data_IF_349893933324
#
_entry.id   IF_349893933324
#
_cell.length_a   1.000
_cell.length_b   1.000
_cell.length_c   1.000
_cell.angle_alpha   90.00
_cell.angle_beta   90.00
_cell.angle_gamma   90.00
#
_symmetry.space_group_name_H-M   'P 1'
#
loop_
_entity.id
_entity.type
_entity.pdbx_description
1 polymer ?
#
# COMPACT_ATOMS: atom_id res chain seq x y z
N UNK A 1 -24.97 8.43 25.33
CA UNK A 1 -24.06 8.39 24.59
C UNK A 1 -23.26 7.36 23.58
N UNK A 2 -23.07 7.38 22.58
CA UNK A 2 -22.29 6.25 21.89
C UNK A 2 -21.01 6.42 21.91
N UNK A 3 -20.20 5.27 22.79
CA UNK A 3 -18.95 5.22 23.58
C UNK A 3 -17.79 4.86 22.38
N UNK A 4 -17.95 4.18 21.88
CA UNK A 4 -17.17 4.00 20.60
C UNK A 4 -17.65 3.40 18.90
N UNK A 5 -17.89 4.17 18.11
CA UNK A 5 -18.44 3.98 16.17
C UNK A 5 -17.09 3.81 15.85
N UNK A 6 -17.74 2.74 14.51
CA UNK A 6 -16.83 2.18 13.70
C UNK A 6 -17.82 1.92 12.54
N UNK A 7 -17.35 2.03 11.64
CA UNK A 7 -17.51 1.77 10.22
C UNK A 7 -18.16 0.43 9.83
N UNK A 8 -19.13 0.00 9.34
CA UNK A 8 -19.22 -1.98 9.85
C UNK A 8 -19.13 -1.91 7.98
N UNK A 9 -19.57 -1.08 7.45
CA UNK A 9 -19.69 -1.12 5.57
C UNK A 9 -19.10 0.43 5.22
N UNK A 10 -18.39 0.89 4.04
CA UNK A 10 -18.30 1.59 3.63
C UNK A 10 -18.68 1.07 1.80
N UNK A 11 -19.80 2.39 1.77
CA UNK A 11 -19.91 2.08 -0.26
C UNK A 11 -19.71 3.17 -0.65
N UNK A 12 -18.47 3.72 -1.77
CA UNK A 12 -18.61 4.91 -1.91
C UNK A 12 -18.63 5.02 -4.00
N UNK A 13 -19.36 6.05 -4.39
CA UNK A 13 -19.89 5.63 -5.86
C UNK A 13 -20.12 6.84 -6.65
N UNK A 14 -19.33 7.18 -7.20
CA UNK A 14 -19.63 8.37 -8.12
C UNK A 14 -19.02 9.45 -7.30
N UNK A 15 -17.76 9.24 -6.38
CA UNK A 15 -17.07 10.48 -5.87
C UNK A 15 -15.74 10.69 -6.42
N UNK A 16 -16.06 12.05 -7.00
CA UNK A 16 -15.12 12.41 -7.86
C UNK A 16 -14.31 11.65 -8.77
N UNK A 17 -13.09 10.94 -8.60
CA UNK A 17 -12.38 9.82 -9.54
C UNK A 17 -12.67 9.04 -9.37
N UNK A 18 -13.59 8.54 -8.15
CA UNK A 18 -14.27 6.69 -7.95
C UNK A 18 -15.91 6.61 -8.90
N UNK A 19 -15.12 6.38 -9.86
CA UNK A 19 -16.56 6.02 -10.71
C UNK A 19 -17.22 4.66 -10.80
N UNK A 20 -15.84 3.84 -10.14
CA UNK A 20 -16.94 2.78 -10.21
C UNK A 20 -16.88 2.55 -8.66
N UNK A 21 -17.92 1.44 -8.32
CA UNK A 21 -18.46 1.28 -6.82
C UNK A 21 -16.81 0.98 -5.96
N UNK A 22 -16.33 1.53 -5.26
CA UNK A 22 -15.25 0.77 -3.85
C UNK A 22 -16.52 0.53 -2.63
N UNK A 23 -16.59 -1.34 -2.19
CA UNK A 23 -17.29 -1.66 -1.57
C UNK A 23 -16.18 -1.98 -0.33
N UNK A 24 -16.32 -1.70 1.09
CA UNK A 24 -15.13 -2.11 2.24
C UNK A 24 -16.27 -2.83 2.95
N UNK A 25 -16.96 -3.78 2.94
CA UNK A 25 -17.59 -4.44 3.98
C UNK A 25 -16.61 -5.00 5.41
N UNK A 26 -16.59 -5.19 6.73
CA UNK A 26 -16.34 -5.11 7.64
C UNK A 26 -15.19 -4.54 7.63
N UNK A 27 -14.58 -3.52 7.47
CA UNK A 27 -13.39 -2.21 7.62
C UNK A 27 -12.85 -3.09 9.39
N UNK A 28 -11.47 -3.15 9.02
CA UNK A 28 -10.74 -3.83 9.97
C UNK A 28 -10.27 -2.56 11.00
N UNK A 29 -9.06 -2.60 11.91
CA UNK A 29 -8.43 -1.51 12.18
C UNK A 29 -7.71 -0.90 11.85
N UNK A 30 -6.61 -0.58 10.47
CA UNK A 30 -6.17 -0.15 9.59
C UNK A 30 -6.17 -0.69 8.73
N UNK A 31 -6.24 0.41 7.74
CA UNK A 31 -6.47 0.48 6.09
C UNK A 31 -5.29 1.51 5.45
N UNK A 32 -4.08 0.86 4.59
CA UNK A 32 -2.93 1.27 4.03
C UNK A 32 -3.23 1.17 2.64
N UNK A 33 -3.60 3.25 2.36
CA UNK A 33 -3.69 3.12 0.96
C UNK A 33 -2.33 3.43 0.19
N UNK A 34 -1.87 3.08 -0.66
CA UNK A 34 -0.72 3.09 -1.42
C UNK A 34 -0.92 3.49 -3.41
N UNK A 35 0.20 4.14 -3.70
CA UNK A 35 -0.13 4.24 -5.00
C UNK A 35 0.55 5.44 -5.40
N UNK A 36 0.75 6.00 -6.88
CA UNK A 36 1.41 7.24 -7.41
C UNK A 36 0.37 8.55 -6.79
N UNK A 37 1.04 9.74 -6.55
CA UNK A 37 0.46 10.91 -7.08
C UNK A 37 -0.13 11.14 -8.17
N UNK A 38 -1.62 11.45 -7.55
CA UNK A 38 -3.21 11.88 -7.89
C UNK A 38 -3.34 10.55 -8.66
N UNK A 39 -3.11 9.19 -7.58
CA UNK A 39 -3.91 8.17 -8.06
C UNK A 39 -5.08 8.23 -7.56
N UNK A 40 -5.53 9.05 -7.01
CA UNK A 40 -7.17 9.25 -6.56
C UNK A 40 -6.88 8.59 -4.60
N UNK A 41 -5.83 8.33 -3.64
CA UNK A 41 -6.20 7.87 -2.54
C UNK A 41 -6.31 8.63 -1.30
N UNK A 42 -6.42 10.47 -2.01
CA UNK A 42 -7.09 11.40 -1.16
C UNK A 42 -8.44 11.29 -1.09
N UNK A 43 -8.92 11.23 -2.48
CA UNK A 43 -10.63 11.41 -2.65
C UNK A 43 -11.15 10.20 -1.86
N UNK A 44 -10.59 8.72 -1.30
CA UNK A 44 -10.86 7.89 -0.88
C UNK A 44 -11.26 8.50 0.65
N UNK A 45 -10.01 9.01 1.46
CA UNK A 45 -10.25 9.62 2.62
C UNK A 45 -11.18 10.93 2.64
N UNK A 46 -11.23 11.41 1.50
CA UNK A 46 -12.39 13.15 1.12
C UNK A 46 -13.57 12.61 1.32
N UNK A 47 -14.16 11.10 0.84
CA UNK A 47 -15.42 10.29 0.54
C UNK A 47 -15.64 9.81 2.07
N UNK A 48 -14.97 9.70 3.31
CA UNK A 48 -15.07 9.29 4.52
C UNK A 48 -15.34 10.44 5.50
N UNK A 49 -14.37 11.83 5.08
CA UNK A 49 -14.23 13.06 5.60
C UNK A 49 -15.98 13.57 5.49
N UNK A 50 -16.25 13.62 3.97
CA UNK A 50 -17.67 13.77 3.58
C UNK A 50 -18.42 13.56 4.52
N UNK A 51 -18.90 12.29 5.07
CA UNK A 51 -19.70 11.80 5.93
C UNK A 51 -20.00 12.51 7.31
N UNK A 52 -19.18 13.48 7.74
CA UNK A 52 -19.34 14.14 8.80
C UNK A 52 -19.30 16.19 8.64
N UNK A 53 -19.46 16.10 6.51
CA UNK A 53 -19.81 17.51 6.80
C UNK A 53 -21.06 17.65 6.28
N UNK A 54 -21.22 19.13 6.69
CA UNK A 54 -22.79 19.38 6.73
C UNK A 54 -22.92 19.94 5.42
N UNK A 55 -22.70 20.16 4.22
CA UNK A 55 -22.68 20.00 2.70
C UNK A 55 -22.42 19.06 2.20
N UNK A 56 -23.30 18.22 1.82
CA UNK A 56 -23.18 17.26 1.26
C UNK A 56 -22.52 17.63 -0.43
N UNK A 57 -21.22 17.00 -1.26
CA UNK A 57 -21.38 17.32 -2.65
C UNK A 57 -22.01 16.21 -3.39
N UNK A 58 -23.07 17.72 -4.83
CA UNK A 58 -24.20 17.04 -5.11
C UNK A 58 -23.86 16.23 -5.96
N UNK A 59 -23.03 15.83 -6.44
CA UNK A 59 -22.64 15.11 -7.68
C UNK A 59 -21.89 12.94 -7.16
N UNK A 60 -22.16 12.81 -6.09
CA UNK A 60 -21.91 11.87 -5.43
C UNK A 60 -22.87 11.15 -4.30
N UNK A 61 -22.79 9.79 -4.94
CA UNK A 61 -23.13 8.66 -4.07
C UNK A 61 -22.29 7.77 -3.07
N UNK A 62 -22.69 8.28 -1.62
CA UNK A 62 -21.75 7.21 -0.56
C UNK A 62 -22.69 6.87 0.22
N UNK A 63 -22.53 5.77 0.45
CA UNK A 63 -23.02 4.92 1.68
C UNK A 63 -22.62 4.29 2.48
N UNK A 64 -22.64 4.42 4.01
CA UNK A 64 -21.94 4.25 5.19
C UNK A 64 -22.78 3.31 6.36
N UNK A 65 -22.65 2.19 6.94
CA UNK A 65 -23.17 1.89 8.19
C UNK A 65 -22.11 1.70 9.05
N UNK A 66 -22.55 2.37 9.97
CA UNK A 66 -21.53 2.51 11.38
C UNK A 66 -22.36 2.15 12.34
N UNK A 67 -21.80 0.96 12.93
CA UNK A 67 -22.03 0.24 14.17
C UNK A 67 -21.15 1.47 15.77
N UNK A 68 -22.75 1.87 16.27
CA UNK A 68 -22.54 2.34 17.14
C UNK A 68 -22.51 1.65 18.42
N UNK A 69 -21.20 1.24 18.87
CA UNK A 69 -21.18 0.24 19.96
C UNK A 69 -21.20 0.96 21.31
N UNK A 70 -22.29 0.42 22.10
CA UNK A 70 -22.65 0.74 23.27
C UNK A 70 -23.47 -0.72 23.76
N UNK A 71 -24.04 -0.09 24.72
CA UNK A 71 -25.08 -1.94 25.41
C UNK A 71 -26.13 -2.27 24.50
N UNK A 72 -26.26 -1.66 23.66
CA UNK A 72 -27.49 -2.17 22.57
C UNK A 72 -26.97 -2.33 21.30
N UNK A 73 -25.98 -2.53 20.62
CA UNK A 73 -25.72 -2.94 19.54
C UNK A 73 -26.01 -2.13 18.26
N UNK A 74 -26.66 -0.77 18.52
CA UNK A 74 -26.76 0.28 17.53
C UNK A 74 -26.53 0.43 16.45
N UNK A 75 -27.37 0.75 14.97
CA UNK A 75 -26.81 0.89 14.07
C UNK A 75 -27.07 2.01 13.34
N UNK A 76 -26.43 3.27 12.79
CA UNK A 76 -26.67 4.28 12.21
C UNK A 76 -25.68 4.08 10.48
N UNK A 77 -26.95 4.20 9.86
CA UNK A 77 -26.75 4.11 8.47
C UNK A 77 -26.89 5.65 7.83
N UNK A 78 -26.00 5.61 6.85
CA UNK A 78 -25.61 6.85 6.61
C UNK A 78 -25.79 6.92 4.87
N UNK A 79 -26.57 7.76 4.09
CA UNK A 79 -26.93 7.65 2.31
C UNK A 79 -26.81 9.64 2.23
N UNK A 80 -25.69 9.41 1.75
CA UNK A 80 -25.72 10.52 0.39
C UNK A 80 -25.61 10.14 -0.65
N UNK A 81 -27.08 11.28 -1.05
CA UNK A 81 -27.03 10.88 -2.98
C UNK A 81 -27.85 12.47 -3.01
N UNK A 82 -27.18 12.82 -4.39
CA UNK A 82 -27.22 14.56 -5.29
C UNK A 82 -27.56 15.39 -4.06
N UNK A 83 -26.84 15.35 -3.65
CA UNK A 83 -26.69 16.64 -2.51
C UNK A 83 -27.81 16.67 -1.38
N UNK A 84 -28.20 15.10 -0.63
CA UNK A 84 -28.70 15.34 0.29
C UNK A 84 -28.01 14.12 1.41
N UNK A 85 -27.73 14.41 2.53
CA UNK A 85 -27.75 13.39 3.57
C UNK A 85 -29.04 12.90 4.21
N UNK A 86 -29.04 11.21 4.00
CA UNK A 86 -30.31 10.31 5.10
C UNK A 86 -29.66 9.56 6.19
N UNK A 87 -29.89 9.86 7.07
CA UNK A 87 -29.63 9.56 8.69
C UNK A 87 -30.56 8.37 8.69
N UNK A 88 -30.30 6.91 9.07
CA UNK A 88 -31.53 5.69 9.80
C UNK A 88 -30.40 5.69 11.10
N UNK A 89 -31.06 5.56 11.99
CA UNK A 89 -30.58 4.64 13.33
C UNK A 89 -32.13 3.76 13.74
N UNK A 90 -31.18 2.12 13.64
CA UNK A 90 -31.97 0.91 13.99
C UNK A 90 -32.93 0.94 12.84
N UNK A 91 -32.83 1.28 11.44
CA UNK A 91 -33.82 1.43 10.60
C UNK A 91 -34.91 2.59 10.68
N UNK A 92 -34.94 3.40 11.60
CA UNK A 92 -36.07 4.62 11.76
C UNK A 92 -35.10 5.74 11.31
N UNK A 93 -35.97 7.29 10.48
CA UNK A 93 -35.16 8.18 10.14
C UNK A 93 -34.74 8.97 11.53
N UNK A 94 -33.50 9.71 11.03
CA UNK A 94 -33.03 10.61 12.31
C UNK A 94 -32.48 11.49 11.55
N UNK A 95 -32.88 12.92 12.57
CA UNK A 95 -32.65 14.17 11.86
C UNK A 95 -31.47 14.52 11.61
N UNK A 96 -30.92 15.27 10.34
CA UNK A 96 -29.74 14.92 9.95
C UNK A 96 -28.41 16.60 10.86
N UNK A 97 -29.01 16.86 11.58
CA UNK A 97 -28.29 17.63 12.24
C UNK A 97 -27.91 16.94 13.38
N UNK A 98 -28.76 15.60 14.09
CA UNK A 98 -28.40 15.19 14.85
C UNK A 98 -27.29 13.54 14.71
N UNK A 99 -27.58 13.35 13.38
CA UNK A 99 -27.07 12.08 13.06
C UNK A 99 -25.30 12.71 12.52
N UNK A 100 -25.06 14.15 11.61
CA UNK A 100 -24.01 14.40 11.63
C UNK A 100 -23.23 14.75 12.96
N UNK A 101 -23.57 15.80 13.71
CA UNK A 101 -23.30 15.17 15.20
C UNK A 101 -22.36 14.21 15.92
N UNK A 102 -23.42 12.83 15.20
CA UNK A 102 -22.98 11.37 15.56
C UNK A 102 -21.78 11.81 15.33
N UNK A 103 -21.27 11.56 13.92
CA UNK A 103 -20.10 11.55 13.31
C UNK A 103 -19.03 11.87 13.26
N UNK A 104 -19.57 13.58 13.10
CA UNK A 104 -18.46 14.12 13.31
C UNK A 104 -17.52 14.13 14.85
N UNK A 105 -17.84 14.02 15.93
CA UNK A 105 -17.41 13.54 16.94
C UNK A 105 -16.68 12.69 16.69
N UNK A 106 -17.14 11.26 15.84
CA UNK A 106 -15.71 10.03 15.96
C UNK A 106 -14.57 10.21 14.50
N UNK A 107 -14.78 11.33 13.83
CA UNK A 107 -14.31 11.57 12.82
C UNK A 107 -12.73 12.14 12.65
N UNK A 108 -11.43 11.95 12.97
CA UNK A 108 -10.68 13.09 12.83
C UNK A 108 -9.75 12.71 11.69
N UNK A 109 -9.57 14.20 10.67
CA UNK A 109 -8.79 13.76 9.55
C UNK A 109 -7.27 15.11 10.35
N UNK A 110 -6.12 14.34 9.94
CA UNK A 110 -4.97 14.32 10.31
C UNK A 110 -4.02 14.57 8.80
N UNK A 111 -3.64 15.95 8.35
CA UNK A 111 -3.03 16.18 7.18
C UNK A 111 -1.65 16.78 7.74
N UNK A 112 -0.16 16.32 6.42
CA UNK A 112 1.00 16.80 7.27
C UNK A 112 1.16 18.25 6.83
N UNK A 113 0.19 18.86 6.07
CA UNK A 113 0.11 20.46 5.95
C UNK A 113 -0.84 21.13 6.54
N UNK A 114 -2.20 20.47 7.35
CA UNK A 114 -3.41 21.41 7.85
C UNK A 114 -2.90 21.13 9.34
N UNK A 115 -2.11 22.50 9.91
CA UNK A 115 -1.98 22.30 11.58
C UNK A 115 -3.46 22.46 12.28
N UNK A 116 -3.87 21.29 12.81
CA UNK A 116 -5.09 20.81 13.94
C UNK A 116 -4.84 22.43 14.41
N UNK A 117 -6.17 22.90 14.52
CA UNK A 117 -6.35 24.19 15.32
C UNK A 117 -5.30 24.20 16.63
N UNK A 118 -4.56 25.43 16.37
CA UNK A 118 -4.01 24.73 17.95
C UNK A 118 -5.05 24.51 19.30
N UNK A 119 -5.85 25.88 19.10
CA UNK A 119 -6.68 25.73 20.39
C UNK A 119 -7.26 24.44 20.59
N UNK A 120 -8.28 23.96 19.36
CA UNK A 120 -9.10 22.44 19.48
C UNK A 120 -7.45 21.46 19.99
N UNK A 121 -6.93 21.51 19.17
CA UNK A 121 -5.50 20.46 20.09
C UNK A 121 -5.37 20.66 21.74
N UNK A 122 -5.17 21.94 22.03
CA UNK A 122 -5.15 22.05 23.32
C UNK A 122 -6.39 21.60 24.36
N UNK A 123 -7.87 21.95 23.95
CA UNK A 123 -8.70 21.50 24.20
C UNK A 123 -8.68 19.98 24.49
N UNK A 124 -8.42 19.33 23.63
CA UNK A 124 -8.43 17.98 23.68
C UNK A 124 -7.57 17.17 24.07
N UNK A 125 -6.26 17.84 24.08
CA UNK A 125 -5.68 17.73 25.10
C UNK A 125 -5.97 17.53 26.87
N UNK A 126 -6.27 18.82 27.41
CA UNK A 126 -6.83 19.23 28.29
C UNK A 126 -7.94 17.91 28.76
N UNK A 127 -9.32 17.69 27.44
CA UNK A 127 -9.79 17.03 27.97
C UNK A 127 -9.13 15.54 28.44
N UNK A 128 -8.15 15.03 27.22
CA UNK A 128 -7.52 14.06 27.78
C UNK A 128 -6.83 13.69 28.82
N UNK A 129 -6.36 14.28 29.46
CA UNK A 129 -5.40 14.67 30.72
C UNK A 129 -6.47 14.91 31.92
N UNK A 130 -7.39 15.64 31.83
CA UNK A 130 -7.94 15.98 33.18
C UNK A 130 -9.45 15.41 33.16
N UNK A 131 -9.40 14.25 32.06
CA UNK A 131 -11.34 13.59 31.98
C UNK A 131 -10.61 12.22 31.93
N UNK A 132 -10.03 11.91 31.25
CA UNK A 132 -9.51 10.57 30.98
C UNK A 132 -8.24 9.64 31.60
N UNK A 133 -7.62 10.48 32.28
CA UNK A 133 -6.35 10.43 32.72
C UNK A 133 -5.55 9.02 32.70
N UNK A 134 -6.29 7.69 32.75
CA UNK A 134 -6.11 6.28 32.99
C UNK A 134 -5.64 6.12 31.17
N UNK A 135 -6.38 6.92 30.36
CA UNK A 135 -5.90 7.30 28.94
C UNK A 135 -4.68 7.50 28.32
N UNK A 136 -4.83 8.86 29.30
CA UNK A 136 -3.73 9.78 29.36
C UNK A 136 -2.26 9.15 29.76
N UNK A 137 -2.25 8.31 30.46
CA UNK A 137 -1.19 7.83 31.25
C UNK A 137 -0.74 7.19 30.66
N UNK A 138 -1.46 6.08 29.32
CA UNK A 138 -1.23 4.72 28.76
C UNK A 138 -0.37 5.66 27.61
N UNK A 139 -1.24 7.09 27.23
CA UNK A 139 -0.78 7.30 26.18
C UNK A 139 1.17 7.80 26.30
N UNK A 140 1.10 8.71 27.48
CA UNK A 140 2.50 9.17 28.44
C UNK A 140 3.12 7.87 28.11
N UNK A 141 2.98 6.90 28.62
CA UNK A 141 3.76 5.54 28.43
C UNK A 141 4.38 4.93 27.01
N UNK A 142 3.42 5.22 26.13
CA UNK A 142 3.39 5.00 24.89
C UNK A 142 4.41 5.49 24.44
N UNK A 143 3.94 6.84 24.36
CA UNK A 143 5.18 8.28 23.85
C UNK A 143 6.33 7.84 24.37
N UNK A 144 6.89 7.31 25.93
CA UNK A 144 7.92 6.92 26.35
C UNK A 144 8.85 5.76 26.10
N UNK A 145 8.08 5.04 25.70
CA UNK A 145 8.30 3.19 25.00
C UNK A 145 8.78 3.52 23.54
N UNK A 146 8.26 4.17 22.90
CA UNK A 146 8.36 4.22 21.34
C UNK A 146 9.36 5.64 20.80
N UNK A 147 8.69 6.51 21.19
CA UNK A 147 9.33 8.02 20.93
C UNK A 147 9.73 8.69 22.23
N UNK A 148 11.14 8.34 22.89
CA UNK A 148 11.56 8.43 24.11
C UNK A 148 12.09 10.04 23.63
N UNK A 149 12.38 10.69 22.90
CA UNK A 149 12.65 12.41 22.55
C UNK A 149 11.72 12.94 22.41
N UNK A 150 9.99 12.39 22.12
CA UNK A 150 9.25 13.36 22.54
C UNK A 150 8.42 13.33 25.03
N UNK A 151 8.98 14.19 25.19
CA UNK A 151 8.58 14.81 26.82
C UNK A 151 8.06 15.84 26.62
N UNK A 152 6.73 14.69 27.25
CA UNK A 152 5.70 16.20 27.34
C UNK A 152 5.63 16.89 28.89
N UNK A 153 5.22 18.23 29.19
CA UNK A 153 5.10 18.76 29.84
C UNK A 153 3.90 19.12 30.72
N UNK A 154 3.70 20.01 31.34
CA UNK A 154 2.17 20.18 31.85
C UNK A 154 1.97 21.52 30.89
N UNK A 155 2.62 21.99 30.52
CA UNK A 155 2.57 22.94 29.16
C UNK A 155 2.73 22.07 27.93
N UNK A 156 1.65 22.11 27.12
CA UNK A 156 1.63 21.20 25.68
C UNK A 156 2.14 22.24 25.00
N UNK A 157 2.01 23.24 24.71
CA UNK A 157 2.53 24.46 23.67
C UNK A 157 4.18 24.66 23.57
N UNK A 158 4.79 24.62 25.07
CA UNK A 158 6.13 24.67 25.43
C UNK A 158 6.41 23.26 24.68
N UNK A 159 6.56 21.72 25.27
CA UNK A 159 6.37 20.92 24.55
C UNK A 159 6.48 20.77 22.96
N UNK A 160 5.30 21.18 22.29
CA UNK A 160 5.12 21.32 21.02
C UNK A 160 6.19 22.28 20.37
N UNK A 161 6.28 23.76 20.81
CA UNK A 161 7.58 24.23 20.14
C UNK A 161 8.99 23.96 20.12
N UNK A 162 9.17 22.91 21.14
CA UNK A 162 10.37 22.73 21.06
C UNK A 162 10.71 21.59 20.27
N UNK A 163 9.66 21.23 19.60
CA UNK A 163 9.92 19.70 18.76
C UNK A 163 10.26 19.81 17.30
N UNK A 164 10.92 19.17 16.31
CA UNK A 164 10.82 19.31 15.02
C UNK A 164 9.46 18.98 14.60
N UNK A 165 9.28 19.10 13.75
CA UNK A 165 8.27 19.00 12.48
C UNK A 165 7.43 17.50 12.65
N UNK A 166 8.46 16.94 12.71
CA UNK A 166 7.97 15.40 12.65
C UNK A 166 7.86 14.92 13.87
N UNK A 167 8.42 15.25 15.05
CA UNK A 167 8.02 14.97 16.16
C UNK A 167 6.72 15.63 16.90
N UNK A 168 6.14 16.73 16.10
CA UNK A 168 5.16 17.27 16.45
C UNK A 168 4.19 16.20 15.38
N UNK A 169 3.97 16.55 14.55
CA UNK A 169 3.19 15.48 13.79
C UNK A 169 2.83 13.61 14.17
N UNK A 170 4.11 13.14 15.24
CA UNK A 170 3.67 11.96 15.48
C UNK A 170 3.02 11.76 17.01
N UNK A 171 3.13 13.16 17.30
CA UNK A 171 2.69 13.67 18.91
C UNK A 171 1.24 13.39 18.58
N UNK A 172 0.73 14.59 17.32
CA UNK A 172 -0.76 15.07 17.16
C UNK A 172 -1.60 13.38 16.59
N UNK A 173 -0.70 12.73 15.95
CA UNK A 173 -1.70 11.10 15.23
C UNK A 173 -1.45 10.49 16.69
N UNK A 174 -0.67 10.30 17.35
CA UNK A 174 -0.56 9.48 18.49
C UNK A 174 -1.67 10.52 19.66
N UNK A 175 -1.55 11.56 20.56
CA UNK A 175 -2.71 12.17 21.01
C UNK A 175 -4.36 11.49 20.63
N UNK A 176 -4.02 11.60 19.04
CA UNK A 176 -5.64 11.59 18.65
C UNK A 176 -6.28 9.96 18.29
N UNK A 177 -5.03 9.26 17.79
CA UNK A 177 -5.28 7.54 18.00
C UNK A 177 -5.54 7.33 19.95
N UNK A 178 -4.95 7.77 20.45
CA UNK A 178 -5.32 7.59 21.79
C UNK A 178 -7.17 8.36 22.49
N UNK A 179 -7.10 9.61 22.07
CA UNK A 179 -7.88 10.09 22.52
C UNK A 179 -9.82 9.51 22.21
N UNK A 180 -10.03 9.53 23.15
CA UNK A 180 -11.40 8.30 23.25
C UNK A 180 -12.56 9.07 22.59
N UNK A 181 -12.66 10.51 22.16
CA UNK A 181 -13.80 10.68 21.50
C UNK A 181 -13.64 10.32 19.90
N UNK A 182 -12.25 9.85 19.32
CA UNK A 182 -12.06 10.37 17.94
C UNK A 182 -11.60 8.42 17.20
N UNK A 183 -12.61 7.91 17.42
CA UNK A 183 -12.28 6.42 16.92
C UNK A 183 -11.94 6.17 15.25
N UNK A 184 -12.20 7.21 14.43
CA UNK A 184 -12.11 6.95 12.84
C UNK A 184 -10.57 7.72 12.69
N UNK A 185 -9.66 7.66 12.22
CA UNK A 185 -8.64 8.51 11.92
C UNK A 185 -8.48 8.52 10.38
N UNK A 186 -8.49 9.53 9.69
CA UNK A 186 -7.84 9.56 8.67
C UNK A 186 -6.73 10.54 8.36
N UNK A 187 -5.84 9.41 8.29
CA UNK A 187 -4.05 10.00 8.06
C UNK A 187 -3.53 10.45 6.64
N UNK A 188 -3.14 11.33 6.37
CA UNK A 188 -2.51 11.56 4.88
C UNK A 188 -1.00 11.89 4.66
N UNK A 189 -0.52 10.77 4.55
CA UNK A 189 0.61 10.97 4.31
C UNK A 189 1.81 11.30 5.70
N UNK A 190 1.51 10.43 6.72
CA UNK A 190 1.73 10.87 7.88
C UNK A 190 4.10 10.58 8.31
N UNK A 191 4.49 9.80 7.22
CA UNK A 191 6.06 9.77 6.49
C UNK A 191 6.31 10.94 6.87
N UNK A 192 5.51 12.45 6.02
CA UNK A 192 6.11 13.60 6.02
C UNK A 192 6.93 14.13 6.75
N UNK A 193 8.24 13.98 6.67
CA UNK A 193 9.53 15.01 7.58
C UNK A 193 9.97 13.82 8.45
N UNK A 194 9.17 12.31 8.48
CA UNK A 194 10.00 11.82 9.28
C UNK A 194 10.99 10.73 9.12
N UNK A 195 11.81 10.54 9.74
CA UNK A 195 13.03 9.51 9.79
C UNK A 195 12.36 8.27 9.67
N UNK A 196 13.08 7.53 8.78
CA UNK A 196 12.51 5.46 8.51
C UNK A 196 12.03 5.23 9.72
N UNK A 197 13.35 5.03 10.87
CA UNK A 197 12.76 4.78 12.40
C UNK A 197 12.16 4.75 13.15
N UNK A 198 11.41 6.55 12.58
CA UNK A 198 9.88 6.91 13.40
C UNK A 198 8.61 6.24 12.94
N UNK A 199 9.14 5.94 11.46
CA UNK A 199 7.67 5.91 10.56
C UNK A 199 7.52 4.24 11.10
N UNK A 200 8.35 3.48 11.39
CA UNK A 200 8.49 1.94 11.57
C UNK A 200 8.06 1.82 13.07
N UNK A 201 7.97 2.98 13.93
CA UNK A 201 7.36 3.21 15.55
C UNK A 201 6.20 3.10 15.13
N UNK A 202 5.89 4.54 14.39
CA UNK A 202 4.55 4.79 14.45
C UNK A 202 3.56 4.00 14.20
N UNK A 203 4.01 3.07 12.73
CA UNK A 203 3.24 1.77 12.21
C UNK A 203 3.11 1.11 13.33
N UNK A 204 3.84 0.34 14.14
CA UNK A 204 4.22 -0.49 15.42
C UNK A 204 3.02 -0.20 16.17
N UNK A 205 3.02 0.99 16.85
CA UNK A 205 2.02 1.56 17.49
C UNK A 205 0.68 1.69 17.34
N UNK A 206 0.53 2.76 15.94
CA UNK A 206 -0.86 2.01 15.57
C UNK A 206 -1.35 0.46 15.13
N UNK A 207 -0.69 -0.23 15.26
CA UNK A 207 -0.85 -1.73 14.92
C UNK A 207 -1.71 -2.37 16.44
N UNK A 208 -0.78 -1.73 17.63
CA UNK A 208 -0.41 -2.43 19.12
C UNK A 208 -2.07 -2.03 19.19
N UNK A 209 -2.27 -0.15 19.15
CA UNK A 209 -2.90 0.53 20.28
C UNK A 209 -4.67 0.54 19.38
N UNK A 210 -4.74 0.49 17.92
CA UNK A 210 -6.39 0.53 17.55
C UNK A 210 -6.74 -0.04 17.64
N UNK A 211 -7.11 -0.98 18.19
CA UNK A 211 -8.17 -1.82 19.40
C UNK A 211 -9.54 -1.26 19.07
N UNK A 212 -9.79 0.00 19.60
CA UNK A 212 -10.73 0.72 19.44
C UNK A 212 -11.07 1.49 18.33
N UNK A 213 -9.72 1.74 17.61
CA UNK A 213 -10.07 2.70 16.57
C UNK A 213 -9.73 1.84 15.16
N UNK A 214 -10.39 2.56 14.06
CA UNK A 214 -9.90 2.72 12.63
C UNK A 214 -9.33 3.77 12.12
N UNK A 215 -8.41 3.13 11.74
CA UNK A 215 -7.48 3.87 10.84
C UNK A 215 -7.44 3.71 8.74
N UNK A 216 -7.58 4.86 9.05
CA UNK A 216 -7.46 5.03 6.96
C UNK A 216 -6.30 5.32 6.67
N UNK A 217 -5.09 5.35 6.41
CA UNK A 217 -3.74 5.95 6.33
C UNK A 217 -3.61 5.98 4.51
N UNK A 218 -3.36 7.32 4.20
CA UNK A 218 -2.66 7.67 2.85
C UNK A 218 -1.20 7.44 2.72
N UNK A 219 -0.43 6.42 2.13
CA UNK A 219 0.71 6.80 1.68
C UNK A 219 1.42 6.77 0.72
N UNK A 220 2.56 6.82 0.15
CA UNK A 220 3.95 6.43 -0.91
C UNK A 220 4.96 5.93 -0.63
N UNK A 221 5.25 5.51 0.83
CA UNK A 221 6.39 4.98 1.47
C UNK A 221 6.08 3.52 1.57
N UNK A 222 7.21 2.62 0.81
CA UNK A 222 7.16 1.06 1.09
C UNK A 222 7.23 0.79 2.71
N UNK A 223 7.67 1.64 3.61
CA UNK A 223 7.89 1.87 4.65
C UNK A 223 6.99 1.25 5.70
N UNK A 224 5.72 1.66 5.17
CA UNK A 224 4.60 1.34 5.56
C UNK A 224 3.90 -0.14 5.34
N UNK A 225 4.64 -1.03 4.57
CA UNK A 225 4.62 -2.38 4.17
C UNK A 225 5.26 -2.92 4.61
N UNK A 226 4.07 -4.22 5.11
CA UNK A 226 4.49 -5.51 6.43
C UNK A 226 3.84 -6.55 5.79
N UNK A 227 5.10 -7.72 5.08
CA UNK A 227 4.43 -9.25 4.63
C UNK A 227 3.31 -9.58 5.92
N UNK A 228 2.52 -9.37 6.75
CA UNK A 228 2.06 -9.94 7.47
C UNK A 228 0.65 -8.84 7.48
N UNK A 229 0.38 -7.93 6.72
CA UNK A 229 -0.47 -6.97 7.18
C UNK A 229 -0.72 -6.14 5.07
N UNK A 230 -0.50 -7.93 4.33
CA UNK A 230 -1.39 -7.26 2.79
C UNK A 230 -2.33 -7.04 2.98
N UNK A 231 -3.12 -8.02 3.60
CA UNK A 231 -4.63 -7.58 3.87
C UNK A 231 -5.16 -6.69 4.17
N UNK A 232 -4.57 -5.85 4.82
CA UNK A 232 -4.86 -4.19 4.98
C UNK A 232 -4.57 -3.16 3.88
N UNK A 233 -3.46 -3.62 2.57
CA UNK A 233 -2.61 -2.76 1.70
C UNK A 233 -4.01 -2.77 0.43
N UNK A 234 -4.20 -1.63 0.33
CA UNK A 234 -5.09 -1.04 -0.32
C UNK A 234 -4.53 -0.20 -2.11
N UNK A 235 -3.90 -1.03 -3.00
CA UNK A 235 -3.25 -0.16 -4.03
C UNK A 235 -4.35 0.65 -5.06
N UNK A 236 -4.03 1.76 -4.89
CA UNK A 236 -5.53 2.89 -5.83
C UNK A 236 -4.46 3.25 -6.72
N UNK A 237 -5.22 3.00 -8.19
CA UNK A 237 -4.30 3.70 -8.88
C UNK A 237 -5.34 4.17 -10.19
N UNK A 238 -4.79 4.83 -10.79
CA UNK A 238 -5.90 6.33 -12.16
C UNK A 238 -5.50 5.12 -13.50
N UNK A 239 -6.97 5.02 -13.86
CA UNK A 239 -7.06 4.62 -14.94
C UNK A 239 -8.03 5.47 -15.66
N UNK A 240 -7.41 6.62 -16.66
CA UNK A 240 -7.89 7.94 -16.82
C UNK A 240 -8.48 8.75 -16.08
N UNK A 241 -9.44 9.30 -15.99
CA UNK A 241 -10.03 9.79 -15.28
C UNK A 241 -10.85 9.34 -14.44
N UNK A 242 -10.44 7.98 -13.90
CA UNK A 242 -11.39 6.48 -12.71
C UNK A 242 -10.29 6.34 -11.97
N UNK A 243 -10.99 6.31 -10.62
CA UNK A 243 -9.95 5.84 -9.51
C UNK A 243 -10.26 3.94 -9.74
N UNK A 244 -8.86 3.25 -9.60
CA UNK A 244 -9.26 1.96 -9.10
C UNK A 244 -8.90 1.43 -8.23
N UNK A 245 -9.22 0.43 -7.22
CA UNK A 245 -8.37 0.02 -6.24
C UNK A 245 -8.72 -1.33 -5.90
N UNK A 246 -7.03 -2.03 -5.86
CA UNK A 246 -6.63 -3.35 -5.44
C UNK A 246 -6.23 -3.61 -4.20
N UNK A 247 -6.90 -5.08 -3.91
CA UNK A 247 -6.31 -6.02 -2.81
C UNK A 247 -6.90 -7.19 -2.68
N UNK A 248 -5.62 -8.07 -2.13
CA UNK A 248 -5.91 -9.44 -1.64
C UNK A 248 -7.88 -9.46 -1.04
N UNK A 249 -7.94 -8.75 -0.21
CA UNK A 249 -9.36 -8.26 0.59
C UNK A 249 -10.41 -7.91 -0.34
N UNK A 250 -10.27 -6.88 -1.43
CA UNK A 250 -11.94 -7.15 -2.04
C UNK A 250 -11.92 -8.06 -3.22
N UNK A 251 -11.11 -9.07 -3.68
CA UNK A 251 -11.50 -10.43 -4.26
C UNK A 251 -11.27 -11.46 -3.33
N UNK A 252 -11.56 -11.61 -1.65
CA UNK A 252 -11.32 -12.56 -0.78
C UNK A 252 -10.32 -13.38 -0.88
N UNK A 253 -9.07 -13.37 -1.61
CA UNK A 253 -8.37 -13.45 -1.28
C UNK A 253 -7.30 -13.74 -0.43
N UNK A 254 -7.25 -15.38 0.95
CA UNK A 254 -6.35 -15.79 1.27
C UNK A 254 -4.80 -15.63 1.01
N UNK A 255 -4.12 -14.97 1.62
CA UNK A 255 -2.92 -15.08 1.68
C UNK A 255 -1.72 -15.99 2.59
N UNK A 256 -0.95 -16.94 1.86
CA UNK A 256 0.21 -17.77 2.72
C UNK A 256 0.79 -16.94 3.39
N UNK A 257 0.38 -16.34 4.37
CA UNK A 257 1.51 -15.31 5.32
C UNK A 257 2.80 -16.63 6.01
N UNK A 258 2.93 -17.50 5.94
CA UNK A 258 4.11 -18.49 6.22
C UNK A 258 4.87 -18.29 5.03
N UNK A 259 4.65 -18.58 3.67
CA UNK A 259 4.96 -18.15 2.67
C UNK A 259 5.88 -17.40 2.20
N UNK A 260 4.74 -16.21 2.59
CA UNK A 260 5.25 -14.59 2.15
C UNK A 260 6.27 -14.39 3.38
N UNK A 261 6.34 -14.59 4.12
CA UNK A 261 7.39 -14.22 5.44
C UNK A 261 8.85 -14.51 4.81
N UNK A 262 8.86 -16.03 4.56
CA UNK A 262 10.03 -16.48 3.97
C UNK A 262 10.48 -15.93 2.75
N UNK A 263 9.98 -15.34 1.72
CA UNK A 263 10.13 -14.85 1.06
C UNK A 263 10.10 -13.44 0.61
N UNK A 264 9.52 -12.70 0.85
CA UNK A 264 8.63 -11.15 0.70
C UNK A 264 9.94 -10.95 1.91
N UNK A 265 11.08 -9.73 1.45
CA UNK A 265 11.62 -8.93 2.22
C UNK A 265 11.51 -7.25 1.96
N UNK A 266 11.60 -6.65 2.69
CA UNK A 266 11.65 -5.29 2.76
C UNK A 266 11.71 -5.11 1.32
N UNK A 267 12.87 -5.01 0.25
CA UNK A 267 13.75 -4.37 -0.77
C UNK A 267 12.39 -4.84 -1.52
N UNK A 268 11.87 -5.67 -1.45
CA UNK A 268 10.87 -6.18 -2.88
C UNK A 268 9.16 -5.19 -2.72
N UNK A 269 9.14 -4.87 -1.40
CA UNK A 269 7.71 -4.19 -1.32
C UNK A 269 7.70 -3.07 -2.23
N UNK A 270 8.95 -2.44 -2.83
CA UNK A 270 8.79 -1.39 -3.90
C UNK A 270 8.04 -1.70 -5.22
N UNK A 271 7.82 -2.87 -5.13
CA UNK A 271 7.09 -3.36 -6.06
C UNK A 271 5.82 -2.69 -6.11
N UNK A 272 4.79 -2.72 -5.37
CA UNK A 272 3.55 -2.11 -5.10
C UNK A 272 3.56 -0.77 -5.66
N UNK A 273 4.56 -0.02 -5.58
CA UNK A 273 4.51 1.18 -6.42
C UNK A 273 4.91 1.50 -7.62
N UNK A 274 5.67 0.26 -8.35
CA UNK A 274 6.46 0.47 -9.80
C UNK A 274 4.60 -0.07 -10.94
N UNK A 275 5.27 0.92 -11.77
CA UNK A 275 4.03 0.62 -13.01
C UNK A 275 4.68 -0.36 -13.98
N UNK A 276 5.87 -1.30 -13.65
CA UNK A 276 5.99 -2.65 -14.27
C UNK A 276 7.20 -3.27 -13.28
N UNK A 277 6.91 -4.56 -13.49
CA UNK A 277 8.16 -5.41 -12.33
C UNK A 277 8.27 -6.27 -13.61
N UNK A 278 10.24 -6.51 -13.53
CA UNK A 278 10.53 -7.60 -14.26
C UNK A 278 10.96 -8.30 -12.87
N UNK A 279 10.13 -9.93 -12.79
CA UNK A 279 11.00 -10.95 -12.07
C UNK A 279 12.17 -11.01 -12.30
N UNK A 280 13.15 -11.95 -11.88
CA UNK A 280 14.25 -11.87 -11.85
C UNK A 280 14.70 -13.48 -10.49
N UNK A 281 15.52 -14.62 -11.08
CA UNK A 281 15.74 -15.47 -10.14
C UNK A 281 17.03 -15.40 -9.39
N UNK A 282 17.96 -14.48 -9.67
CA UNK A 282 18.84 -14.53 -9.19
C UNK A 282 19.63 -12.93 -9.08
N UNK A 283 20.88 -12.45 -8.21
CA UNK A 283 21.53 -11.22 -8.12
C UNK A 283 22.29 -10.69 -9.04
N UNK A 284 22.50 -11.75 -10.17
CA UNK A 284 23.51 -11.44 -11.00
C UNK A 284 22.36 -11.20 -12.09
N UNK A 285 21.03 -11.68 -12.41
CA UNK A 285 20.60 -11.51 -13.25
C UNK A 285 19.43 -9.74 -12.66
N UNK A 286 19.03 -9.78 -11.47
CA UNK A 286 18.77 -8.37 -10.91
C UNK A 286 19.76 -7.08 -11.46
N UNK A 287 21.30 -7.54 -11.25
CA UNK A 287 22.22 -6.81 -11.43
C UNK A 287 22.29 -5.89 -12.58
N UNK A 288 22.55 -7.03 -13.55
CA UNK A 288 22.79 -6.69 -14.86
C UNK A 288 21.39 -5.97 -15.69
N UNK A 289 20.05 -6.71 -15.62
CA UNK A 289 18.86 -5.91 -16.53
C UNK A 289 18.28 -4.98 -15.43
N UNK A 290 18.78 -4.36 -14.64
CA UNK A 290 18.77 -3.07 -13.62
C UNK A 290 19.34 -2.19 -14.49
N UNK A 291 20.90 -2.56 -14.42
CA UNK A 291 21.74 -0.99 -15.19
C UNK A 291 21.92 -1.06 -17.23
N UNK A 292 21.12 -2.08 -17.73
CA UNK A 292 20.17 -2.38 -18.89
C UNK A 292 19.40 -1.53 -18.81
N UNK A 293 18.12 -1.74 -18.07
CA UNK A 293 16.90 -1.08 -17.82
C UNK A 293 17.33 0.72 -17.79
N UNK A 294 18.01 1.02 -16.58
CA UNK A 294 18.57 2.27 -16.81
C UNK A 294 19.27 3.07 -17.41
N UNK A 295 20.16 2.23 -18.38
CA UNK A 295 20.41 2.93 -19.31
C UNK A 295 19.61 3.00 -20.68
N UNK A 296 18.99 1.67 -20.70
CA UNK A 296 18.53 1.73 -22.44
C UNK A 296 17.30 1.29 -22.28
N UNK A 297 16.42 1.68 -21.78
CA UNK A 297 14.69 1.39 -21.31
C UNK A 297 14.15 3.06 -21.66
N UNK A 298 13.66 3.37 -22.73
CA UNK A 298 12.88 4.58 -23.15
C UNK A 298 11.53 4.79 -22.54
N UNK A 299 11.04 3.82 -22.40
CA UNK A 299 9.69 4.53 -21.53
C UNK A 299 9.79 5.44 -20.25
N UNK A 300 8.28 5.32 -20.39
CA UNK A 300 8.12 6.23 -19.40
C UNK A 300 7.59 5.60 -17.82
N UNK A 301 7.64 4.54 -18.04
CA UNK A 301 7.37 3.88 -16.47
C UNK A 301 8.25 3.27 -15.83
N UNK A 302 7.80 3.68 -14.52
CA UNK A 302 8.70 3.02 -13.49
C UNK A 302 8.85 1.93 -13.52
N UNK A 303 10.04 1.12 -13.74
CA UNK A 303 10.23 -0.15 -14.05
C UNK A 303 10.89 -0.76 -12.66
N UNK A 304 10.53 -1.75 -11.74
CA UNK A 304 11.67 -2.20 -11.21
C UNK A 304 12.02 -3.72 -11.07
N UNK A 305 12.89 -4.21 -10.91
CA UNK A 305 13.37 -5.11 -11.14
C UNK A 305 13.46 -5.96 -9.60
N UNK A 306 12.87 -7.19 -9.84
CA UNK A 306 12.63 -7.66 -8.62
C UNK A 306 13.26 -9.44 -8.25
N UNK A 307 14.29 -10.00 -7.59
CA UNK A 307 14.81 -11.12 -7.48
C UNK A 307 13.81 -11.92 -6.24
N UNK A 308 13.49 -13.21 -6.94
CA UNK A 308 12.83 -14.10 -6.19
C UNK A 308 13.38 -15.07 -5.44
N UNK A 309 14.74 -15.02 -5.40
CA UNK A 309 15.94 -16.06 -4.79
C UNK A 309 15.34 -17.45 -4.69
N UNK A 310 15.27 -17.72 -6.13
CA UNK A 310 14.90 -18.88 -6.41
C UNK A 310 13.89 -19.04 -7.28
N UNK A 311 13.61 -20.43 -8.04
CA UNK A 311 12.55 -20.36 -9.20
C UNK A 311 11.20 -20.92 -8.22
N UNK A 312 11.08 -21.37 -7.25
CA UNK A 312 10.08 -22.07 -6.02
C UNK A 312 9.54 -20.81 -5.91
N UNK A 313 9.90 -19.10 -6.09
CA UNK A 313 9.16 -17.71 -5.22
C UNK A 313 8.69 -17.42 -6.12
N UNK A 314 8.82 -17.64 -7.72
CA UNK A 314 8.23 -17.02 -8.53
C UNK A 314 6.80 -16.78 -9.03
N UNK A 315 6.18 -17.71 -8.33
CA UNK A 315 5.12 -17.26 -8.15
C UNK A 315 4.06 -16.73 -7.62
N UNK A 316 4.63 -16.75 -6.42
CA UNK A 316 4.44 -15.90 -4.95
C UNK A 316 4.49 -14.58 -5.26
N UNK A 317 5.75 -14.31 -6.19
CA UNK A 317 5.64 -12.76 -6.51
C UNK A 317 4.58 -12.38 -7.77
N UNK A 318 4.69 -13.30 -8.72
CA UNK A 318 3.26 -13.12 -9.61
C UNK A 318 1.98 -13.34 -9.40
N UNK A 319 1.32 -13.61 -8.06
CA UNK A 319 -0.08 -13.86 -7.61
C UNK A 319 -0.39 -12.70 -6.97
N UNK A 320 1.13 -12.01 -6.19
CA UNK A 320 0.89 -10.51 -5.37
C UNK A 320 0.69 -9.74 -6.77
N UNK A 321 1.45 -9.73 -7.76
CA UNK A 321 1.59 -8.73 -8.76
C UNK A 321 0.16 -8.62 -9.41
N UNK A 322 -0.28 -9.69 -9.63
CA UNK A 322 -1.53 -9.79 -10.36
C UNK A 322 -2.92 -9.70 -9.36
N UNK A 323 -2.57 -9.94 -8.25
CA UNK A 323 -4.27 -9.79 -7.38
C UNK A 323 -3.49 -7.54 -7.12
N UNK A 324 -3.02 -7.54 -7.31
CA UNK A 324 -2.88 -5.64 -6.85
C UNK A 324 -2.69 -5.45 -8.29
N UNK A 325 -2.77 -5.66 -9.64
CA UNK A 325 -2.40 -5.13 -11.01
C UNK A 325 -1.44 -4.49 -11.02
N UNK A 326 -0.39 -5.41 -10.44
CA UNK A 326 0.91 -4.43 -11.25
C UNK A 326 1.51 -5.50 -12.34
N UNK A 327 1.48 -4.86 -13.88
CA UNK A 327 2.01 -5.54 -14.96
C UNK A 327 3.08 -5.65 -14.53
N UNK A 328 3.85 -7.22 -15.09
CA UNK A 328 5.25 -8.13 -14.98
C UNK A 328 5.64 -8.60 -16.27
N UNK A 329 6.68 -8.61 -16.24
CA UNK A 329 7.35 -9.87 -17.18
C UNK A 329 8.63 -10.61 -16.21
N UNK A 330 8.51 -12.05 -16.82
CA UNK A 330 9.45 -12.80 -15.94
C UNK A 330 10.23 -13.26 -16.90
N UNK A 331 11.68 -13.06 -16.00
CA UNK A 331 13.11 -13.33 -16.96
C UNK A 331 13.57 -14.79 -16.17
N UNK A 332 14.14 -16.19 -16.27
CA UNK A 332 14.22 -17.16 -15.88
C UNK A 332 15.54 -17.95 -16.54
N UNK A 333 16.23 -18.73 -15.85
CA UNK A 333 17.42 -19.66 -16.39
C UNK A 333 16.54 -20.60 -17.14
N UNK A 334 17.58 -21.43 -17.91
CA UNK A 334 16.65 -22.23 -19.12
C UNK A 334 16.17 -23.57 -18.21
N UNK A 335 16.93 -23.95 -16.89
CA UNK A 335 16.19 -24.78 -16.40
C UNK A 335 15.06 -25.03 -15.43
N UNK A 336 14.38 -23.32 -15.50
CA UNK A 336 13.10 -23.63 -15.33
C UNK A 336 12.12 -24.01 -16.18
N UNK A 337 12.41 -24.14 -17.89
CA UNK A 337 11.50 -25.04 -18.13
C UNK A 337 11.26 -26.56 -17.92
N UNK A 338 11.79 -27.24 -17.10
CA UNK A 338 11.68 -28.56 -16.80
C UNK A 338 10.42 -28.82 -15.64
N UNK A 339 10.94 -27.70 -14.40
CA UNK A 339 9.78 -27.72 -13.05
C UNK A 339 9.19 -26.71 -13.21
N UNK A 340 9.25 -25.25 -13.09
CA UNK A 340 8.63 -24.28 -12.85
C UNK A 340 7.86 -24.01 -13.56
N UNK A 341 8.16 -23.50 -14.95
CA UNK A 341 7.46 -23.27 -15.99
C UNK A 341 6.16 -23.29 -16.37
N UNK A 342 6.73 -24.85 -16.22
CA UNK A 342 4.99 -25.33 -16.70
C UNK A 342 3.84 -25.23 -15.55
N UNK A 343 4.22 -25.36 -14.30
CA UNK A 343 3.56 -25.63 -13.05
C UNK A 343 3.04 -23.76 -13.04
N UNK A 344 3.83 -22.54 -12.75
CA UNK A 344 3.51 -21.05 -12.92
C UNK A 344 2.38 -20.89 -13.98
N UNK A 345 2.88 -21.77 -15.67
CA UNK A 345 1.94 -21.59 -16.70
C UNK A 345 0.14 -22.18 -16.11
N UNK A 346 -0.08 -23.15 -15.72
CA UNK A 346 -0.65 -23.67 -14.42
C UNK A 346 -1.51 -22.88 -13.80
N UNK A 347 -0.82 -22.38 -12.48
CA UNK A 347 -1.03 -21.59 -11.91
C UNK A 347 -1.74 -20.48 -11.90
N UNK A 348 -1.10 -19.28 -12.83
CA UNK A 348 -1.47 -17.86 -13.61
C UNK A 348 -3.10 -18.09 -14.34
N UNK A 349 -3.33 -19.52 -14.53
CA UNK A 349 -4.92 -19.87 -15.58
C UNK A 349 -4.43 -19.51 -16.93
N UNK A 350 -3.23 -18.90 -17.64
CA UNK A 350 -3.04 -18.70 -18.47
C UNK A 350 -2.93 -20.02 -19.63
N UNK A 351 -3.89 -21.26 -19.39
CA UNK A 351 -4.23 -22.72 -19.92
C UNK A 351 -4.78 -23.55 -19.78
N UNK A 352 -6.17 -23.34 -20.17
CA UNK A 352 -6.65 -24.45 -19.84
C UNK A 352 -6.30 -25.67 -21.22
N UNK A 353 -5.99 -26.46 -20.62
CA UNK A 353 -5.90 -27.97 -21.37
C UNK A 353 -4.37 -27.42 -22.30
N UNK A 354 -3.64 -27.37 -21.75
CA UNK A 354 -2.38 -27.21 -22.64
C UNK A 354 -1.76 -28.45 -23.48
N UNK A 355 -1.79 -29.10 -24.53
CA UNK A 355 -1.05 -30.43 -24.74
C UNK A 355 0.15 -30.07 -25.19
N UNK A 356 1.41 -30.98 -24.33
CA UNK A 356 2.65 -30.52 -24.80
C UNK A 356 3.01 -30.94 -26.18
N UNK A 357 3.31 -29.84 -26.79
CA UNK A 357 2.93 -30.12 -28.07
C UNK A 357 3.41 -29.40 -29.26
N UNK A 358 3.59 -27.48 -28.80
CA UNK A 358 4.05 -26.91 -29.57
C UNK A 358 5.19 -25.89 -28.77
N UNK A 359 5.80 -25.49 -29.59
CA UNK A 359 7.03 -24.55 -28.43
C UNK A 359 6.70 -24.27 -27.31
N UNK A 360 7.03 -24.57 -26.65
CA UNK A 360 6.48 -23.94 -24.87
C UNK A 360 7.12 -22.77 -24.31
N UNK A 361 8.26 -22.08 -25.14
CA UNK A 361 8.82 -21.17 -25.05
C UNK A 361 8.21 -20.14 -25.75
N UNK A 362 7.42 -20.36 -26.69
CA UNK A 362 6.70 -19.15 -27.90
C UNK A 362 5.54 -18.76 -26.38
N UNK A 363 4.71 -20.05 -26.24
CA UNK A 363 3.96 -19.88 -24.92
C UNK A 363 4.05 -19.10 -24.19
N UNK A 364 5.40 -19.56 -23.59
CA UNK A 364 5.56 -18.60 -22.39
C UNK A 364 5.99 -17.28 -22.77
N UNK A 365 6.49 -17.46 -24.00
CA UNK A 365 6.63 -15.39 -24.18
C UNK A 365 5.52 -15.15 -24.01
N UNK A 366 4.65 -15.38 -24.83
CA UNK A 366 3.13 -14.72 -25.02
C UNK A 366 2.25 -14.49 -23.56
N UNK A 367 3.11 -15.16 -22.79
CA UNK A 367 2.48 -14.81 -21.16
C UNK A 367 3.41 -13.74 -20.45
N UNK A 368 4.42 -13.18 -21.25
CA UNK A 368 5.36 -12.50 -20.96
C UNK A 368 6.49 -13.21 -19.46
N UNK A 369 6.35 -14.37 -19.98
CA UNK A 369 8.04 -15.33 -19.59
C UNK A 369 8.75 -15.54 -20.45
N UNK A 370 9.75 -15.14 -20.35
CA UNK A 370 11.09 -15.17 -20.83
C UNK A 370 12.02 -16.26 -20.53
N UNK A 371 12.44 -16.84 -21.31
CA UNK A 371 13.74 -17.92 -21.02
C UNK A 371 14.91 -18.01 -21.34
N UNK A 372 15.90 -17.53 -20.56
CA UNK A 372 17.23 -17.60 -20.76
C UNK A 372 17.61 -18.81 -21.99
N UNK A 373 18.16 -18.37 -23.59
CA UNK A 373 18.30 -19.37 -24.26
C UNK A 373 19.56 -20.08 -23.69
N UNK A 374 20.53 -19.49 -23.16
CA UNK A 374 21.95 -20.03 -23.33
C UNK A 374 22.42 -20.33 -21.73
N UNK A 375 21.08 -20.94 -21.26
CA UNK A 375 21.31 -21.72 -19.99
C UNK A 375 20.91 -20.44 -18.47
N UNK A 376 21.96 -19.67 -18.82
CA UNK A 376 22.09 -18.53 -17.47
C UNK A 376 22.45 -16.79 -18.20
N UNK A 377 22.10 -16.41 -17.44
CA UNK A 377 22.31 -14.74 -17.99
C UNK A 377 23.56 -14.45 -18.27
N UNK A 378 24.79 -14.90 -17.96
CA UNK A 378 26.08 -14.64 -17.98
C UNK A 378 26.53 -15.18 -19.20
N UNK A 379 25.64 -16.09 -20.06
CA UNK A 379 25.85 -16.59 -21.21
C UNK A 379 25.16 -15.46 -22.26
N UNK A 380 24.70 -14.61 -22.01
CA UNK A 380 23.45 -13.79 -22.88
C UNK A 380 24.19 -12.38 -22.90
N UNK A 381 25.36 -12.54 -22.92
CA UNK A 381 25.92 -11.10 -23.61
C UNK A 381 27.75 -11.51 -23.96
N UNK A 382 27.90 -10.25 -24.28
CA UNK A 382 29.38 -9.96 -24.82
C UNK A 382 30.71 -11.05 -23.53
N UNK A 383 31.19 -12.17 -24.17
CA UNK A 383 32.66 -13.10 -23.62
C UNK A 383 33.26 -11.77 -22.73
N UNK A 384 33.61 -10.74 -23.43
CA UNK A 384 34.71 -9.72 -23.23
C UNK A 384 34.28 -9.30 -21.97
N UNK A 385 32.84 -9.30 -21.76
CA UNK A 385 32.57 -9.20 -20.09
C UNK A 385 32.51 -10.20 -19.08
N UNK A 386 32.47 -10.84 -19.41
CA UNK A 386 32.60 -12.57 -18.86
C UNK A 386 33.49 -12.38 -17.71
N UNK A 387 34.26 -11.71 -16.76
CA UNK A 387 35.39 -12.07 -15.63
C UNK A 387 35.21 -13.10 -14.72
N UNK A 388 35.38 -14.51 -15.34
CA UNK A 388 35.30 -16.14 -14.90
C UNK A 388 34.31 -16.12 -13.88
N UNK A 389 33.91 -17.53 -13.53
CA UNK A 389 32.70 -17.78 -12.56
C UNK A 389 32.97 -17.07 -11.42
N UNK A 390 33.91 -16.87 -10.61
CA UNK A 390 34.10 -16.99 -9.80
C UNK A 390 33.50 -16.06 -8.42
N UNK A 391 32.91 -14.71 -9.54
CA UNK A 391 31.94 -13.29 -9.06
C UNK A 391 31.32 -13.08 -9.60
N UNK A 392 30.33 -13.85 -10.10
CA UNK A 392 29.13 -14.40 -10.85
C UNK A 392 28.50 -12.56 -10.74
N UNK A 393 27.87 -11.36 -9.44
CA UNK A 393 27.29 -10.37 -9.29
C UNK A 393 28.16 -9.17 -9.99
N UNK A 394 29.65 -9.30 -9.84
CA UNK A 394 30.87 -8.73 -9.91
C UNK A 394 30.95 -8.50 -11.52
N UNK A 395 30.88 -9.50 -12.39
CA UNK A 395 30.64 -9.67 -13.78
C UNK A 395 29.41 -9.28 -14.87
N UNK A 396 27.99 -9.17 -13.74
CA UNK A 396 27.48 -8.64 -14.04
C UNK A 396 27.20 -6.77 -13.98
N UNK A 397 27.72 -6.68 -12.83
CA UNK A 397 27.83 -5.06 -12.76
C UNK A 397 28.58 -4.70 -13.47
N UNK A 398 29.85 -5.35 -14.04
CA UNK A 398 30.53 -4.49 -14.95
C UNK A 398 30.47 -5.07 -16.19
N UNK A 399 29.73 -5.87 -16.53
CA UNK A 399 28.71 -6.02 -18.17
C UNK A 399 27.67 -4.72 -18.22
N UNK A 400 27.02 -4.79 -17.07
CA UNK A 400 25.69 -3.34 -16.89
C UNK A 400 26.28 -2.20 -16.89
N UNK A 401 27.40 -1.88 -16.68
CA UNK A 401 28.21 -0.40 -16.98
C UNK A 401 29.03 -0.16 -18.11
N UNK A 402 29.17 -1.49 -18.48
CA UNK A 402 30.28 -1.69 -19.87
C UNK A 402 29.73 -1.80 -21.21
N UNK A 403 29.03 -2.11 -21.69
CA UNK A 403 28.06 -2.72 -22.92
C UNK A 403 27.60 -1.78 -23.25
N UNK A 404 27.90 -1.83 -24.79
CA UNK A 404 27.49 -0.32 -25.68
C UNK A 404 26.15 -0.07 -26.26
N UNK A 405 25.50 0.64 -26.42
CA UNK A 405 24.15 0.90 -26.85
C UNK A 405 24.19 0.35 -28.23
N UNK A 406 25.32 0.04 -29.07
CA UNK A 406 25.51 -0.83 -30.23
C UNK A 406 25.13 -2.06 -29.97
N UNK A 407 26.33 -2.57 -29.22
CA UNK A 407 26.04 -4.14 -28.20
C UNK A 407 24.89 -4.18 -27.61
N UNK A 408 24.51 -3.65 -27.10
CA UNK A 408 22.87 -4.14 -26.60
C UNK A 408 21.92 -4.69 -27.74
N UNK A 409 21.85 -3.59 -28.88
CA UNK A 409 20.83 -4.10 -30.15
C UNK A 409 21.69 -5.44 -31.02
N UNK A 410 22.63 -5.33 -30.89
CA UNK A 410 23.19 -6.62 -31.32
C UNK A 410 23.02 -8.51 -31.39
N UNK A 411 22.90 -9.13 -32.11
CA UNK A 411 21.98 -10.36 -32.59
C UNK A 411 22.85 -11.18 -31.03
N UNK A 412 23.62 -11.01 -30.65
CA UNK A 412 24.49 -11.57 -29.49
C UNK A 412 23.42 -11.03 -28.36
N UNK A 413 23.06 -9.86 -28.11
CA UNK A 413 22.12 -9.81 -27.03
C UNK A 413 20.26 -9.13 -27.17
N UNK A 414 20.22 -10.41 -28.46
CA UNK A 414 18.95 -9.61 -29.16
C UNK A 414 17.92 -10.27 -27.90
N UNK A 415 18.27 -11.28 -27.24
CA UNK A 415 17.15 -11.66 -26.10
C UNK A 415 17.00 -10.93 -24.87
N UNK A 416 18.42 -10.36 -24.20
CA UNK A 416 17.67 -9.30 -23.23
C UNK A 416 17.18 -8.05 -23.33
N UNK A 417 17.63 -7.29 -24.98
CA UNK A 417 16.96 -6.56 -25.63
C UNK A 417 15.80 -6.60 -25.50
N UNK A 418 15.23 -7.65 -26.32
CA UNK A 418 13.15 -8.03 -26.11
C UNK A 418 13.04 -8.11 -24.97
N UNK A 419 13.40 -8.63 -24.06
CA UNK A 419 13.12 -8.29 -22.56
C UNK A 419 13.02 -6.74 -22.11
N UNK A 420 13.92 -5.92 -22.33
CA UNK A 420 13.84 -4.46 -22.53
C UNK A 420 12.59 -4.10 -22.65
N UNK A 421 12.19 -4.71 -24.19
CA UNK A 421 11.25 -4.21 -24.77
C UNK A 421 9.60 -4.46 -24.39
N UNK A 422 10.13 -5.52 -24.21
CA UNK A 422 8.83 -6.10 -23.39
C UNK A 422 8.24 -5.39 -22.31
N UNK A 423 8.80 -4.59 -21.64
CA UNK A 423 8.88 -4.03 -20.71
C UNK A 423 7.61 -2.43 -20.54
#
# INVERSE_FOLDING_TARGET
>A
MFVNVRISSLHINRFRSILQPFVLDQPGSLHIFIGSNNAGKTNLLDAIDQLSNTVPDSSTDIEASFALVGESGTKLDVRQKKGRTLFMLDGQPMDSANGQEIIKRHIIRLCATVPVHRDKLTEDFQLLKNTYPAVYSHFISTLSKYIPQISVTDELFTTFKSLGAGFQQVFVILMYLFHPHYTILLLEEPEIHLHPALIKRLLRVIEEENRYNQVFLTTHSPLFIHTMDLHRLFRVVRDGESTKVFSPRLIGKQLDYRRLTQELNADNTEMFFADKVLLVEGPSDHILMRGLIDRFYRGDKDVKVIQTYGKSNVDVYAELLEIFHIPYVIMLDRDALFDAGIQLLQKLGKGKSLRVGDSLINKLKRANIFILPNGSIESNYPQKYQRGKKHKPLNALYASSQITKEEFHSDEMKFLCEVVDSI
#
